data_IF_594957847549
#
_entry.id   IF_594957847549
#
_cell.length_a   1.000
_cell.length_b   1.000
_cell.length_c   1.000
_cell.angle_alpha   90.00
_cell.angle_beta   90.00
_cell.angle_gamma   90.00
#
_symmetry.space_group_name_H-M   'P 1'
#
loop_
_entity.id
_entity.type
_entity.pdbx_description
1 polymer ?
#
# COMPACT_ATOMS: atom_id res chain seq x y z
N UNK A 1 19.12 27.26 -44.60
CA UNK A 1 18.28 27.76 -43.42
C UNK A 1 19.14 26.89 -42.00
N UNK A 2 19.16 27.53 -40.98
CA UNK A 2 20.30 27.02 -39.78
C UNK A 2 19.31 26.48 -39.13
N UNK A 3 19.47 24.60 -38.95
CA UNK A 3 18.78 24.35 -37.80
C UNK A 3 18.44 24.76 -36.30
N UNK A 4 17.31 24.80 -36.28
CA UNK A 4 16.81 25.19 -34.48
C UNK A 4 17.17 24.56 -33.60
N UNK A 5 18.39 24.88 -32.79
CA UNK A 5 19.44 23.76 -32.03
C UNK A 5 17.90 23.26 -30.87
N UNK A 6 17.63 22.02 -30.52
CA UNK A 6 16.63 21.55 -29.41
C UNK A 6 16.42 22.28 -27.88
N UNK A 7 15.77 23.07 -27.37
CA UNK A 7 15.52 23.66 -26.69
C UNK A 7 15.81 22.55 -25.25
N UNK A 8 16.67 23.40 -24.48
CA UNK A 8 17.41 22.26 -23.37
C UNK A 8 15.34 22.06 -22.57
N UNK A 9 14.87 20.72 -22.64
CA UNK A 9 13.76 20.98 -21.46
C UNK A 9 14.38 20.59 -20.15
N UNK A 10 14.73 21.67 -19.59
CA UNK A 10 14.96 21.60 -17.88
C UNK A 10 14.44 20.33 -17.42
N UNK A 11 15.58 19.84 -16.14
CA UNK A 11 14.67 18.79 -15.47
C UNK A 11 14.19 19.30 -14.79
N UNK A 12 12.59 18.80 -14.39
CA UNK A 12 11.44 19.02 -14.07
C UNK A 12 11.87 18.18 -12.43
N UNK A 13 11.35 18.96 -11.43
CA UNK A 13 11.98 18.79 -9.97
C UNK A 13 10.81 17.11 -10.10
N UNK A 14 11.27 16.54 -9.15
CA UNK A 14 10.37 15.07 -8.83
C UNK A 14 9.73 15.49 -8.04
N UNK A 15 8.21 15.42 -8.10
CA UNK A 15 6.87 15.70 -6.89
C UNK A 15 6.49 14.44 -6.30
N UNK A 16 5.61 14.50 -5.22
CA UNK A 16 5.29 13.63 -4.36
C UNK A 16 4.68 12.60 -5.21
N UNK A 17 3.47 12.60 -6.30
CA UNK A 17 2.85 12.10 -7.30
C UNK A 17 4.02 10.99 -8.22
N UNK A 18 4.70 11.54 -8.23
CA UNK A 18 6.14 11.16 -9.47
C UNK A 18 6.76 9.88 -8.30
N UNK A 19 6.83 10.06 -6.92
CA UNK A 19 7.13 9.19 -6.09
C UNK A 19 6.17 7.64 -5.75
N UNK A 20 5.23 8.29 -5.50
CA UNK A 20 3.76 7.51 -5.18
C UNK A 20 3.37 6.38 -6.88
N UNK A 21 3.99 7.16 -7.89
CA UNK A 21 3.70 6.27 -9.42
C UNK A 21 5.29 5.21 -8.90
N UNK A 22 5.93 5.61 -9.29
CA UNK A 22 7.21 4.91 -9.13
C UNK A 22 6.90 4.01 -7.85
N UNK A 23 6.39 4.02 -6.73
CA UNK A 23 6.53 3.02 -5.87
C UNK A 23 5.09 1.95 -6.34
N UNK A 24 4.02 2.76 -6.64
CA UNK A 24 3.00 1.86 -7.27
C UNK A 24 3.22 0.77 -8.56
N UNK A 25 3.89 1.40 -9.14
CA UNK A 25 4.67 0.42 -10.20
C UNK A 25 5.30 -0.68 -9.80
N UNK A 26 6.68 -0.48 -9.24
CA UNK A 26 7.50 -1.00 -8.15
C UNK A 26 6.81 -1.99 -7.30
N UNK A 27 6.27 -1.57 -6.53
CA UNK A 27 4.92 -2.45 -5.76
C UNK A 27 4.07 -3.70 -6.41
N UNK A 28 3.72 -3.32 -7.70
CA UNK A 28 2.42 -4.04 -8.20
C UNK A 28 3.19 -5.02 -9.17
N UNK A 29 4.19 -4.70 -9.80
CA UNK A 29 5.33 -5.51 -10.20
C UNK A 29 5.84 -6.40 -9.73
N UNK A 30 6.42 -6.11 -8.33
CA UNK A 30 6.61 -7.53 -7.18
C UNK A 30 5.50 -8.45 -7.00
N UNK A 31 4.42 -7.96 -6.76
CA UNK A 31 2.79 -8.75 -6.44
C UNK A 31 2.39 -9.40 -7.27
N UNK A 32 2.69 -8.56 -8.90
CA UNK A 32 2.71 -9.83 -9.52
C UNK A 32 4.32 -10.81 -10.26
N UNK A 33 4.80 -10.68 -9.79
CA UNK A 33 5.88 -11.85 -9.27
C UNK A 33 5.43 -13.14 -8.47
N UNK A 34 4.92 -12.69 -7.65
CA UNK A 34 4.25 -13.30 -6.59
C UNK A 34 2.65 -14.03 -6.68
N UNK A 35 1.46 -13.54 -7.78
CA UNK A 35 0.41 -13.84 -8.12
C UNK A 35 -0.60 -12.91 -7.54
N UNK A 36 0.06 -11.72 -7.29
CA UNK A 36 -0.81 -10.69 -6.35
C UNK A 36 -1.71 -9.90 -7.64
N UNK A 37 -2.91 -9.91 -7.12
CA UNK A 37 -3.73 -8.90 -7.73
C UNK A 37 -3.12 -6.98 -7.39
N UNK A 38 -3.25 -6.55 -8.42
CA UNK A 38 -2.65 -5.43 -8.26
C UNK A 38 -3.65 -4.37 -7.08
N UNK A 39 -2.42 -3.80 -6.29
CA UNK A 39 -3.59 -2.53 -5.81
C UNK A 39 -2.93 -0.98 -6.13
N UNK A 40 -4.00 -0.36 -5.66
CA UNK A 40 -3.85 1.12 -5.10
C UNK A 40 -2.70 1.83 -4.32
N UNK A 41 -1.38 2.34 -4.57
CA UNK A 41 -0.43 2.75 -3.58
C UNK A 41 -0.47 4.02 -3.43
N UNK A 42 0.01 4.38 -2.40
CA UNK A 42 -0.20 5.66 -1.89
C UNK A 42 1.21 5.94 -0.73
N UNK A 43 2.01 6.76 -0.59
CA UNK A 43 3.10 6.92 0.46
C UNK A 43 1.81 8.14 1.70
N UNK A 44 2.39 7.41 3.13
CA UNK A 44 1.61 7.89 3.57
C UNK A 44 2.13 9.12 4.71
N UNK A 45 1.61 10.00 5.59
CA UNK A 45 1.63 11.00 5.43
C UNK A 45 2.75 11.12 7.09
N UNK A 46 2.64 10.20 7.66
CA UNK A 46 3.89 10.23 8.98
C UNK A 46 5.33 10.32 9.02
N UNK A 47 6.13 10.69 9.85
CA UNK A 47 7.42 10.66 9.89
C UNK A 47 8.09 9.38 9.82
N UNK A 48 8.38 8.62 9.63
CA UNK A 48 8.55 7.54 8.79
C UNK A 48 8.09 6.99 7.58
N UNK A 49 8.59 6.18 6.33
CA UNK A 49 8.01 5.89 4.98
C UNK A 49 7.15 5.11 5.60
N UNK A 50 6.19 5.14 5.17
CA UNK A 50 4.92 3.72 5.37
C UNK A 50 4.15 3.84 3.60
N UNK A 51 4.06 2.81 3.50
CA UNK A 51 2.89 2.45 2.25
C UNK A 51 1.76 1.97 2.85
N UNK A 52 0.56 2.82 1.94
CA UNK A 52 -0.80 2.33 1.93
C UNK A 52 -1.02 1.56 0.75
N UNK A 53 -1.79 0.56 0.71
CA UNK A 53 -2.46 -0.91 0.14
C UNK A 53 -3.31 -0.18 -0.13
N UNK A 54 -4.44 0.01 -1.21
CA UNK A 54 -6.13 -0.21 -1.18
C UNK A 54 -6.40 -1.09 -2.75
N UNK A 55 -7.33 -1.64 -2.29
CA UNK A 55 -8.62 -2.85 -2.89
C UNK A 55 -9.32 -2.31 -3.48
N UNK A 56 -9.29 -0.38 -3.58
CA UNK A 56 -10.56 0.01 -3.73
C UNK A 56 -11.23 0.20 -5.36
N UNK A 57 -10.47 -0.59 -5.94
CA UNK A 57 -10.62 -0.57 -7.69
C UNK A 57 -11.48 -1.92 -7.77
N UNK A 58 -11.63 -2.38 -6.44
CA UNK A 58 -12.20 -3.95 -6.55
C UNK A 58 -13.36 -3.86 -5.96
N UNK A 59 -14.37 -4.84 -6.61
CA UNK A 59 -15.91 -4.88 -5.51
C UNK A 59 -15.80 -5.22 -4.25
N UNK A 60 -16.56 -4.23 -3.21
CA UNK A 60 -16.34 -4.70 -2.05
C UNK A 60 -15.93 -6.07 -1.13
N UNK A 61 -17.01 -6.94 -1.61
CA UNK A 61 -16.97 -8.78 -1.46
C UNK A 61 -15.42 -9.10 -1.82
N UNK A 62 -14.67 -8.47 -2.49
CA UNK A 62 -13.02 -9.15 -3.40
C UNK A 62 -12.04 -8.76 -2.37
N UNK A 63 -12.39 -7.49 -1.81
CA UNK A 63 -11.33 -6.48 -0.95
C UNK A 63 -10.28 -7.26 -0.01
N UNK A 64 -11.06 -7.69 0.60
CA UNK A 64 -10.45 -8.72 1.55
C UNK A 64 -9.74 -9.53 1.63
N UNK A 65 -10.04 -10.37 0.59
CA UNK A 65 -9.14 -11.33 0.36
C UNK A 65 -7.66 -11.05 -0.66
N UNK A 66 -8.26 -10.18 -1.34
CA UNK A 66 -6.66 -9.19 -2.12
C UNK A 66 -5.74 -9.02 -0.95
N UNK A 67 -6.44 -8.22 -0.24
CA UNK A 67 -5.87 -7.83 1.26
C UNK A 67 -5.01 -8.66 1.81
N UNK A 68 -5.66 -10.05 2.27
CA UNK A 68 -5.27 -11.06 2.97
C UNK A 68 -3.75 -12.00 2.07
N UNK A 69 -4.26 -12.19 0.90
CA UNK A 69 -3.40 -12.49 -0.01
C UNK A 69 -2.19 -11.76 -0.45
N UNK A 70 -2.00 -10.15 -0.47
CA UNK A 70 -0.67 -9.08 -0.30
C UNK A 70 -0.14 -9.66 1.28
N UNK A 71 -0.98 -9.61 2.46
CA UNK A 71 -0.27 -9.91 3.68
C UNK A 71 0.47 -11.52 3.67
N UNK A 72 0.22 -12.09 3.61
CA UNK A 72 0.58 -14.02 3.30
C UNK A 72 1.76 -13.36 2.67
N UNK A 73 1.70 -13.34 1.42
CA UNK A 73 2.86 -13.50 -0.06
C UNK A 73 3.85 -12.82 0.58
N UNK A 74 3.86 -11.48 1.35
CA UNK A 74 5.02 -10.41 1.58
C UNK A 74 5.58 -11.06 2.76
N UNK A 75 5.23 -11.85 3.80
CA UNK A 75 5.75 -12.74 4.89
C UNK A 75 5.28 -11.63 6.26
N UNK A 76 4.44 -10.66 5.88
CA UNK A 76 4.03 -9.54 6.73
C UNK A 76 3.81 -10.23 8.45
N UNK A 77 2.78 -11.12 8.00
CA UNK A 77 2.56 -11.51 9.45
C UNK A 77 3.32 -12.41 10.12
N UNK A 78 4.60 -12.47 9.73
CA UNK A 78 5.76 -13.52 10.74
C UNK A 78 6.52 -11.99 10.88
N UNK A 79 6.59 -10.63 10.97
CA UNK A 79 7.15 -9.70 11.17
C UNK A 79 6.53 -8.61 12.17
N UNK A 80 5.36 -9.09 13.01
CA UNK A 80 4.62 -8.47 13.57
C UNK A 80 5.30 -7.77 14.80
N UNK A 81 5.56 -6.53 14.80
CA UNK A 81 5.97 -5.98 16.11
C UNK A 81 5.17 -5.49 17.26
N UNK A 82 5.28 -6.17 18.14
CA UNK A 82 4.49 -6.81 19.61
C UNK A 82 4.15 -5.59 20.16
N UNK A 83 4.39 -4.46 19.98
CA UNK A 83 3.67 -3.07 20.97
C UNK A 83 2.24 -2.25 20.01
N UNK A 84 1.78 -2.67 19.40
CA UNK A 84 0.86 -2.46 18.60
C UNK A 84 -0.32 -3.53 18.30
N UNK A 85 -0.93 -3.76 18.37
CA UNK A 85 -1.87 -4.82 17.30
C UNK A 85 -2.22 -4.45 15.75
N UNK A 86 -1.37 -5.83 15.11
CA UNK A 86 -1.55 -5.23 13.47
C UNK A 86 -2.85 -5.35 12.77
N UNK A 87 -4.04 -5.17 13.41
CA UNK A 87 -5.22 -5.29 12.75
C UNK A 87 -5.91 -4.10 13.68
N UNK A 88 -7.12 -3.47 13.54
CA UNK A 88 -7.51 -2.39 14.24
C UNK A 88 -8.63 -2.31 13.41
N UNK A 89 -10.19 -1.79 13.71
CA UNK A 89 -11.17 -1.78 13.27
C UNK A 89 -11.30 -0.18 13.36
N UNK A 90 -10.95 0.87 12.29
CA UNK A 90 -11.50 2.22 12.00
C UNK A 90 -13.26 2.57 11.39
N UNK A 91 -13.65 2.84 11.71
CA UNK A 91 -15.16 2.79 11.51
C UNK A 91 -15.91 1.83 10.52
N UNK A 92 -15.84 1.82 9.40
CA UNK A 92 -16.43 1.59 8.48
C UNK A 92 -15.52 0.19 7.74
N UNK A 93 -13.99 0.39 8.45
CA UNK A 93 -13.13 -0.38 7.70
C UNK A 93 -11.96 -1.13 8.95
N UNK A 94 -11.85 -2.04 8.21
CA UNK A 94 -10.52 -2.61 8.79
C UNK A 94 -9.03 -2.55 8.21
N UNK A 95 -8.30 -1.87 9.39
CA UNK A 95 -6.88 -1.56 8.86
C UNK A 95 -5.84 -2.66 9.15
N UNK A 96 -4.85 -2.90 8.32
CA UNK A 96 -3.99 -3.49 8.96
C UNK A 96 -2.85 -3.27 8.67
N UNK A 97 -1.38 -2.99 9.72
CA UNK A 97 -0.57 -1.97 9.89
C UNK A 97 0.45 -3.26 9.81
N UNK A 98 1.74 -3.46 9.65
CA UNK A 98 2.74 -4.06 9.96
C UNK A 98 4.48 -3.37 9.40
N UNK A 99 5.51 -4.19 9.22
CA UNK A 99 6.40 -3.58 8.76
C UNK A 99 7.64 -4.66 7.81
N UNK A 100 8.22 -3.80 6.65
CA UNK A 100 8.99 -4.98 6.20
C UNK A 100 10.76 -4.10 6.31
N UNK A 101 11.80 -4.64 6.70
CA UNK A 101 12.89 -4.29 6.86
C UNK A 101 12.77 -2.61 7.25
N UNK A 102 12.02 -2.37 8.31
CA UNK A 102 11.87 -0.87 9.03
C UNK A 102 10.86 0.02 7.85
N UNK A 103 10.23 -0.48 6.72
CA UNK A 103 9.09 0.37 5.99
C UNK A 103 7.89 -0.28 6.59
N UNK A 104 7.57 0.75 6.21
CA UNK A 104 6.24 0.31 7.02
C UNK A 104 5.03 0.02 6.10
N UNK A 105 3.78 -0.89 6.49
CA UNK A 105 2.97 -0.88 5.22
C UNK A 105 1.43 -0.99 6.45
N UNK A 106 0.59 -0.26 5.18
CA UNK A 106 -1.16 -0.08 5.47
C UNK A 106 -1.89 -0.88 4.67
N UNK A 107 -2.52 -1.59 5.34
CA UNK A 107 -4.17 -2.21 4.18
C UNK A 107 -5.67 -1.47 5.00
N UNK A 108 -5.88 -1.43 4.04
CA UNK A 108 -7.25 -1.19 3.86
C UNK A 108 -7.87 -2.09 3.50
N UNK A 109 -9.51 -2.74 4.01
CA UNK A 109 -10.34 -3.18 3.36
C UNK A 109 -11.46 -3.34 4.46
N UNK A 110 -13.14 -3.08 3.60
CA UNK A 110 -14.46 -2.90 4.09
C UNK A 110 -14.38 -3.96 5.40
N UNK A 111 -14.90 -3.05 6.85
CA UNK A 111 -15.53 -4.67 7.72
C UNK A 111 -16.76 -5.52 7.23
N UNK A 112 -16.80 -6.37 8.20
CA UNK A 112 -18.06 -7.49 7.80
C UNK A 112 -18.71 -7.13 8.69
N UNK A 113 -19.82 -7.39 8.92
CA UNK A 113 -20.79 -7.52 10.04
C UNK A 113 -20.43 -8.95 10.52
N UNK A 114 -20.08 -8.74 11.97
CA UNK A 114 -19.04 -9.65 12.43
C UNK A 114 -17.72 -9.50 12.75
N UNK A 115 -16.84 -8.68 11.79
CA UNK A 115 -15.28 -8.47 11.98
C UNK A 115 -15.48 -7.26 13.76
N UNK A 116 -15.24 -7.67 14.79
CA UNK A 116 -14.93 -7.60 15.72
C UNK A 116 -13.28 -6.93 15.86
N UNK A 117 -13.16 -6.13 16.50
CA UNK A 117 -11.76 -5.37 16.09
C UNK A 117 -11.06 -6.53 17.72
N UNK A 118 -10.17 -7.43 17.13
CA UNK A 118 -9.64 -8.86 17.67
C UNK A 118 -9.24 -8.33 19.32
N UNK A 119 -8.36 -7.00 19.68
CA UNK A 119 -8.18 -6.35 20.08
C UNK A 119 -8.84 -5.39 20.81
N UNK A 120 -10.30 -5.00 20.78
CA UNK A 120 -10.92 -4.07 21.46
C UNK A 120 -11.49 -4.67 22.78
N UNK A 121 -11.30 -3.81 23.84
CA UNK A 121 -11.79 -4.49 25.27
C UNK A 121 -12.80 -3.74 25.23
#
# INVERSE_FOLDING_TARGET
MPAEAPIPLGRRAIRREDIELMVAIAWNAEGQQRGLRPLAWEVGDADFVHFIGSADAYSRAARRDIIEDWIAELGLADVIDSTAPPLHRVGGDMVWTGSIDSVGLQFHYPAEAGDADPYAD
#
